data_IF_876901088789
#
_entry.id   IF_876901088789
#
_cell.length_a   1.000
_cell.length_b   1.000
_cell.length_c   1.000
_cell.angle_alpha   90.00
_cell.angle_beta   90.00
_cell.angle_gamma   90.00
#
_symmetry.space_group_name_H-M   'P 1'
#
loop_
_entity.id
_entity.type
_entity.pdbx_description
1 polymer ?
#
# COMPACT_ATOMS: atom_id res chain seq x y z
N UNK A 1 11.43 -35.32 -17.64
CA UNK A 1 10.66 -34.33 -16.70
C UNK A 1 9.15 -34.71 -17.04
N UNK A 2 8.47 -35.31 -17.89
CA UNK A 2 6.71 -35.43 -17.95
C UNK A 2 6.49 -36.44 -16.78
N UNK A 3 7.20 -37.19 -16.43
CA UNK A 3 7.01 -38.30 -16.22
C UNK A 3 6.76 -37.73 -14.35
N UNK A 4 7.44 -36.77 -13.89
CA UNK A 4 7.18 -36.15 -12.54
C UNK A 4 6.07 -35.26 -12.56
N UNK A 5 5.85 -34.65 -13.76
CA UNK A 5 4.72 -33.45 -13.97
C UNK A 5 3.15 -34.22 -13.89
N UNK A 6 3.42 -35.58 -14.48
CA UNK A 6 2.21 -36.71 -14.28
C UNK A 6 1.63 -37.39 -13.01
N UNK A 7 3.01 -37.44 -11.97
CA UNK A 7 3.03 -37.38 -10.70
C UNK A 7 2.41 -36.66 -9.94
N UNK A 8 2.68 -34.87 -10.26
CA UNK A 8 2.32 -33.95 -9.58
C UNK A 8 0.62 -33.82 -9.71
N UNK A 9 0.45 -33.53 -10.82
CA UNK A 9 -0.87 -33.97 -11.44
C UNK A 9 -1.43 -32.50 -12.45
N UNK A 10 -0.01 -32.20 -12.70
CA UNK A 10 0.16 -30.76 -13.46
C UNK A 10 -0.09 -31.02 -15.02
N UNK A 11 -0.36 -32.21 -15.46
CA UNK A 11 -0.88 -32.07 -16.83
C UNK A 11 -1.58 -34.05 -16.68
N UNK A 12 -2.91 -33.41 -17.38
CA UNK A 12 -3.55 -34.75 -18.70
C UNK A 12 -3.62 -34.99 -19.78
N UNK A 13 -3.89 -35.99 -20.07
CA UNK A 13 -3.15 -36.16 -21.92
C UNK A 13 -4.95 -37.04 -21.89
N UNK A 14 -5.65 -36.68 -23.66
CA UNK A 14 -7.06 -36.93 -23.64
C UNK A 14 -6.20 -37.00 -24.86
N UNK A 15 -7.62 -38.11 -25.68
CA UNK A 15 -7.58 -38.12 -27.31
C UNK A 15 -9.20 -37.45 -27.25
N UNK A 16 -9.12 -36.35 -28.30
CA UNK A 16 -10.43 -35.67 -28.59
C UNK A 16 -10.53 -36.03 -29.84
N UNK A 17 -11.92 -35.83 -30.76
CA UNK A 17 -11.88 -35.88 -32.13
C UNK A 17 -11.87 -34.66 -32.47
N UNK A 18 -11.36 -33.86 -33.74
CA UNK A 18 -11.57 -32.79 -33.56
C UNK A 18 -11.42 -33.03 -35.64
N UNK A 19 -12.26 -31.98 -36.43
CA UNK A 19 -12.28 -32.14 -37.84
C UNK A 19 -12.54 -33.70 -38.55
N UNK A 20 -12.78 -34.86 -37.77
CA UNK A 20 -12.44 -36.10 -38.43
C UNK A 20 -11.49 -36.48 -37.92
N UNK A 21 -10.36 -36.22 -37.55
CA UNK A 21 -8.92 -36.55 -36.76
C UNK A 21 -8.87 -36.93 -35.55
N UNK A 22 -8.11 -37.08 -35.20
CA UNK A 22 -7.93 -38.08 -33.81
C UNK A 22 -6.70 -37.01 -33.31
N UNK A 23 -6.86 -36.42 -32.51
CA UNK A 23 -5.96 -35.24 -31.34
C UNK A 23 -5.53 -36.28 -30.19
N UNK A 24 -4.36 -35.89 -30.14
CA UNK A 24 -3.61 -35.77 -28.51
C UNK A 24 -3.90 -34.47 -27.34
N UNK A 25 -4.95 -34.31 -26.89
CA UNK A 25 -4.82 -32.96 -25.87
C UNK A 25 -3.76 -33.63 -24.85
N UNK A 26 -3.02 -32.25 -24.65
CA UNK A 26 -2.11 -32.04 -23.39
C UNK A 26 -2.65 -30.94 -22.63
N UNK A 27 -3.62 -31.13 -21.84
CA UNK A 27 -3.29 -29.75 -20.44
C UNK A 27 -2.66 -30.17 -19.78
N UNK A 28 -1.73 -28.98 -19.77
CA UNK A 28 -0.26 -28.66 -18.96
C UNK A 28 -1.25 -27.73 -17.42
N UNK A 29 -1.52 -27.87 -16.74
CA UNK A 29 -1.78 -27.00 -15.40
C UNK A 29 -0.77 -25.85 -15.13
N UNK A 30 -1.08 -24.66 -14.59
CA UNK A 30 -0.13 -24.05 -14.14
C UNK A 30 0.66 -24.27 -12.56
N UNK A 31 1.43 -25.42 -12.53
CA UNK A 31 2.01 -25.28 -11.11
C UNK A 31 2.79 -24.40 -10.66
N UNK A 32 2.70 -24.52 -9.16
CA UNK A 32 3.39 -23.41 -8.26
C UNK A 32 4.68 -23.65 -8.09
N UNK A 33 5.58 -24.67 -8.59
CA UNK A 33 7.03 -24.99 -8.31
C UNK A 33 7.92 -24.55 -9.72
N UNK A 34 7.58 -23.47 -10.23
CA UNK A 34 8.21 -22.68 -11.44
C UNK A 34 9.71 -22.05 -10.84
N UNK A 35 10.45 -22.59 -11.85
CA UNK A 35 10.63 -22.80 -13.05
C UNK A 35 10.59 -24.33 -13.14
N UNK A 36 9.91 -24.81 -14.25
CA UNK A 36 10.47 -26.34 -14.41
C UNK A 36 11.69 -26.44 -15.36
N UNK A 37 12.26 -27.21 -14.88
CA UNK A 37 13.66 -27.67 -15.37
C UNK A 37 13.85 -28.84 -16.09
N UNK A 38 14.76 -29.29 -16.94
CA UNK A 38 15.43 -30.54 -17.32
C UNK A 38 16.52 -30.77 -16.55
N UNK A 39 15.80 -31.85 -15.92
CA UNK A 39 16.99 -32.79 -14.75
C UNK A 39 18.43 -32.59 -15.44
N UNK A 40 18.87 -32.28 -16.18
CA UNK A 40 20.23 -33.13 -16.85
C UNK A 40 21.06 -31.95 -17.12
N UNK A 41 20.39 -30.86 -17.21
CA UNK A 41 21.24 -29.62 -17.33
C UNK A 41 20.58 -28.38 -15.93
N UNK A 42 19.67 -28.62 -15.03
CA UNK A 42 19.48 -27.92 -13.73
C UNK A 42 18.81 -26.54 -14.33
N UNK A 43 18.49 -25.57 -12.69
CA UNK A 43 18.08 -24.39 -13.22
C UNK A 43 19.09 -23.25 -13.98
N UNK A 44 19.11 -23.74 -15.07
CA UNK A 44 20.15 -22.93 -15.94
C UNK A 44 19.23 -22.22 -17.08
N UNK A 45 19.88 -21.35 -18.00
CA UNK A 45 18.91 -21.34 -19.19
C UNK A 45 19.09 -22.29 -20.64
N UNK A 46 19.96 -23.35 -20.09
CA UNK A 46 19.84 -24.31 -21.09
C UNK A 46 18.90 -25.87 -20.84
N UNK A 47 18.50 -25.23 -19.28
CA UNK A 47 17.42 -26.54 -18.78
C UNK A 47 15.96 -25.84 -18.40
N UNK A 48 15.84 -24.61 -18.57
CA UNK A 48 14.22 -23.91 -18.33
C UNK A 48 13.93 -22.86 -19.90
N UNK A 49 13.04 -23.00 -19.74
CA UNK A 49 12.07 -22.49 -21.26
C UNK A 49 11.12 -21.48 -20.84
N UNK A 50 10.70 -20.73 -21.96
CA UNK A 50 9.61 -20.12 -21.34
C UNK A 50 8.56 -20.30 -22.70
N UNK A 51 7.34 -20.10 -22.90
CA UNK A 51 6.41 -19.82 -24.09
C UNK A 51 6.66 -18.43 -24.70
N UNK A 52 6.99 -18.02 -25.78
CA UNK A 52 6.80 -16.81 -27.00
C UNK A 52 6.16 -16.98 -27.53
N UNK A 53 4.75 -16.82 -27.97
CA UNK A 53 4.56 -17.03 -29.01
C UNK A 53 3.80 -18.36 -29.54
N UNK A 54 4.63 -18.97 -30.59
CA UNK A 54 4.19 -19.89 -30.92
C UNK A 54 6.06 -21.18 -30.93
N UNK A 55 7.55 -20.32 -30.02
CA UNK A 55 8.06 -21.13 -29.72
C UNK A 55 8.24 -21.11 -28.30
N UNK A 56 9.49 -22.03 -27.96
CA UNK A 56 9.49 -22.37 -26.36
C UNK A 56 11.37 -21.74 -26.78
N UNK A 57 11.53 -20.45 -26.34
CA UNK A 57 12.46 -19.83 -25.20
C UNK A 57 13.34 -20.35 -24.23
N UNK A 58 14.86 -20.52 -24.40
CA UNK A 58 15.18 -20.11 -23.01
C UNK A 58 15.17 -19.15 -22.29
N UNK A 59 14.70 -19.78 -20.74
CA UNK A 59 14.99 -18.27 -19.84
C UNK A 59 16.21 -17.63 -19.86
N UNK A 60 15.90 -16.17 -19.56
CA UNK A 60 17.49 -15.44 -18.77
C UNK A 60 17.63 -16.00 -17.46
N UNK A 61 18.77 -16.30 -16.81
CA UNK A 61 19.12 -16.40 -15.89
C UNK A 61 18.43 -15.60 -14.29
N UNK A 62 18.26 -14.15 -15.08
CA UNK A 62 17.43 -13.32 -14.38
C UNK A 62 15.80 -13.83 -14.15
N UNK A 63 15.16 -14.46 -15.03
CA UNK A 63 14.09 -14.78 -15.02
C UNK A 63 13.58 -16.50 -14.28
N UNK A 64 14.80 -16.62 -14.64
CA UNK A 64 14.88 -18.35 -13.82
C UNK A 64 15.10 -17.46 -12.09
N UNK A 65 15.87 -16.85 -11.70
CA UNK A 65 16.04 -16.41 -10.20
C UNK A 65 14.60 -15.96 -9.98
N UNK A 66 13.95 -15.23 -11.09
CA UNK A 66 12.60 -14.56 -10.39
C UNK A 66 11.42 -15.33 -10.08
N UNK A 67 11.38 -16.08 -11.32
CA UNK A 67 10.28 -17.45 -11.22
C UNK A 67 11.24 -18.77 -10.09
N UNK A 68 12.42 -19.26 -9.54
CA UNK A 68 12.64 -19.90 -8.16
C UNK A 68 11.68 -18.73 -7.24
N UNK A 69 12.67 -17.37 -7.68
CA UNK A 69 11.82 -16.92 -6.02
C UNK A 69 10.59 -17.14 -5.85
N UNK A 70 9.98 -16.97 -7.10
CA UNK A 70 8.16 -17.09 -6.32
C UNK A 70 7.73 -18.48 -6.14
N UNK A 71 8.96 -19.50 -7.04
CA UNK A 71 8.32 -20.71 -6.68
C UNK A 71 8.44 -22.03 -5.30
N UNK A 72 8.97 -21.38 -4.55
CA UNK A 72 9.00 -21.15 -3.29
C UNK A 72 8.39 -19.83 -3.06
N UNK A 73 6.83 -19.91 -2.74
CA UNK A 73 6.52 -19.35 -1.81
C UNK A 73 7.19 -19.28 -0.49
N UNK A 74 8.26 -18.40 -0.87
CA UNK A 74 9.19 -18.38 0.24
C UNK A 74 8.78 -17.58 1.47
N UNK A 75 8.03 -18.74 2.14
CA UNK A 75 7.60 -18.44 3.77
C UNK A 75 9.18 -17.87 4.21
N UNK A 76 9.54 -17.09 4.44
CA UNK A 76 10.71 -16.16 5.61
C UNK A 76 10.72 -17.36 6.02
N UNK A 77 9.89 -18.66 7.01
CA UNK A 77 9.30 -19.25 7.74
C UNK A 77 10.28 -20.31 7.34
N UNK A 78 10.55 -20.45 6.39
CA UNK A 78 11.50 -21.53 5.30
C UNK A 78 13.23 -21.80 5.19
N UNK A 79 13.37 -20.14 5.18
CA UNK A 79 14.66 -19.19 5.25
C UNK A 79 15.38 -19.69 6.00
N UNK A 80 16.84 -20.36 7.05
CA UNK A 80 17.14 -20.93 7.86
C UNK A 80 17.58 -19.35 8.33
N UNK A 81 17.87 -18.98 9.76
CA UNK A 81 18.54 -17.60 9.93
C UNK A 81 20.03 -17.79 9.80
N UNK A 82 20.41 -17.12 9.61
CA UNK A 82 21.97 -16.78 9.49
C UNK A 82 22.35 -16.85 11.39
N UNK A 83 21.93 -16.06 12.08
CA UNK A 83 21.95 -16.34 13.72
C UNK A 83 21.18 -16.70 13.98
N UNK A 84 21.58 -18.35 15.00
CA UNK A 84 21.18 -19.21 15.87
C UNK A 84 20.64 -18.84 17.67
N UNK A 85 21.33 -18.22 17.89
CA UNK A 85 21.51 -17.46 19.51
C UNK A 85 20.47 -16.13 19.67
N UNK A 86 19.13 -16.66 18.98
CA UNK A 86 18.41 -16.15 19.55
C UNK A 86 18.05 -15.69 20.90
N UNK A 87 17.14 -14.58 21.38
CA UNK A 87 16.40 -14.62 22.44
C UNK A 87 14.75 -13.89 21.92
N UNK A 88 14.04 -14.21 22.81
CA UNK A 88 12.57 -13.66 22.76
C UNK A 88 12.11 -12.62 24.00
N UNK A 89 12.85 -12.29 24.73
CA UNK A 89 11.94 -11.41 25.72
C UNK A 89 10.95 -10.30 25.33
N UNK A 90 11.49 -9.77 24.47
CA UNK A 90 10.88 -8.56 23.99
C UNK A 90 9.39 -9.27 23.31
N UNK A 91 9.50 -10.58 22.53
CA UNK A 91 7.72 -11.04 22.05
C UNK A 91 6.98 -11.82 23.18
N UNK A 92 8.05 -12.55 24.34
CA UNK A 92 6.93 -12.76 25.52
C UNK A 92 6.32 -11.17 26.17
N UNK A 93 6.93 -10.68 26.58
CA UNK A 93 6.23 -9.58 27.31
C UNK A 93 5.13 -9.50 26.66
N UNK A 94 5.37 -8.99 24.81
CA UNK A 94 3.97 -8.55 24.50
C UNK A 94 3.04 -9.39 24.59
N UNK A 95 2.99 -10.93 24.60
CA UNK A 95 2.26 -11.81 24.58
C UNK A 95 1.54 -12.04 26.29
N UNK A 96 2.07 -11.45 26.83
CA UNK A 96 1.86 -11.44 28.30
C UNK A 96 0.92 -10.42 28.79
N UNK A 97 1.61 -9.17 27.88
CA UNK A 97 0.21 -8.18 28.03
C UNK A 97 -1.05 -8.32 27.36
N UNK A 98 -1.29 -9.04 26.64
CA UNK A 98 -2.37 -9.63 26.04
C UNK A 98 -2.97 -11.00 26.66
N UNK A 99 -2.39 -11.44 27.75
CA UNK A 99 -2.72 -12.43 28.74
C UNK A 99 -2.57 -13.65 28.50
N UNK A 100 -1.98 -13.54 27.23
CA UNK A 100 -1.43 -15.00 26.48
C UNK A 100 -0.01 -15.46 26.66
N UNK A 101 0.00 -16.60 27.68
CA UNK A 101 1.45 -17.11 28.21
C UNK A 101 2.35 -17.55 26.77
N UNK A 102 3.65 -17.70 26.58
CA UNK A 102 3.86 -18.48 25.43
C UNK A 102 4.73 -19.47 26.45
N UNK A 103 4.54 -20.83 26.54
CA UNK A 103 4.91 -22.03 27.00
C UNK A 103 6.72 -21.93 25.97
N UNK A 104 7.09 -22.81 26.87
CA UNK A 104 8.51 -23.53 26.38
C UNK A 104 8.92 -23.91 24.76
N UNK A 105 7.43 -24.64 24.50
CA UNK A 105 7.42 -25.24 22.99
C UNK A 105 7.03 -24.18 21.87
N UNK A 106 6.80 -22.66 22.50
CA UNK A 106 6.39 -21.57 21.39
C UNK A 106 7.61 -21.59 20.38
N UNK A 107 8.58 -21.54 20.24
CA UNK A 107 9.27 -22.04 18.70
C UNK A 107 8.82 -22.87 18.18
N UNK A 108 8.10 -23.68 18.58
CA UNK A 108 7.72 -24.58 17.09
C UNK A 108 5.54 -23.89 16.89
N UNK A 109 5.04 -23.99 18.07
CA UNK A 109 3.90 -23.42 17.98
C UNK A 109 3.64 -22.12 17.02
N UNK A 110 4.99 -21.43 17.04
CA UNK A 110 4.57 -20.25 16.79
C UNK A 110 5.37 -20.62 14.79
N UNK A 111 5.50 -21.65 14.40
CA UNK A 111 6.38 -21.56 13.24
C UNK A 111 7.77 -21.01 13.16
N UNK A 112 9.06 -20.91 14.18
CA UNK A 112 9.79 -20.15 14.32
C UNK A 112 10.83 -21.10 13.97
N UNK A 113 10.87 -22.32 13.62
CA UNK A 113 11.93 -23.23 13.33
C UNK A 113 11.62 -24.08 11.96
N UNK A 114 12.88 -23.96 11.59
CA UNK A 114 12.40 -25.08 9.91
C UNK A 114 12.42 -26.03 10.27
N UNK A 115 11.80 -27.50 9.20
CA UNK A 115 12.23 -28.58 9.62
C UNK A 115 13.42 -29.93 10.45
N UNK A 116 14.10 -28.69 10.20
CA UNK A 116 15.75 -29.69 10.80
C UNK A 116 15.74 -28.68 12.38
N UNK A 117 14.89 -27.94 12.91
CA UNK A 117 14.83 -27.46 14.03
C UNK A 117 15.58 -26.03 14.12
N UNK A 118 15.98 -25.38 13.15
CA UNK A 118 16.95 -24.36 13.38
C UNK A 118 15.77 -23.60 12.87
N UNK A 119 16.26 -22.40 14.06
CA UNK A 119 15.69 -20.50 13.55
C UNK A 119 15.66 -20.41 12.25
N UNK A 120 14.44 -19.90 11.92
CA UNK A 120 14.02 -19.19 10.45
C UNK A 120 14.03 -17.79 10.58
N UNK A 121 13.98 -17.25 9.61
CA UNK A 121 13.79 -15.77 9.10
C UNK A 121 13.17 -14.85 10.13
N UNK A 122 11.71 -15.69 10.08
CA UNK A 122 10.99 -15.22 11.16
C UNK A 122 10.97 -15.25 12.33
N UNK A 123 11.79 -15.93 12.98
CA UNK A 123 12.27 -16.08 14.59
C UNK A 123 13.49 -14.75 14.13
N UNK A 124 14.37 -14.61 13.51
CA UNK A 124 15.38 -13.15 13.11
C UNK A 124 14.42 -11.95 13.57
N UNK A 125 13.95 -12.11 12.77
CA UNK A 125 12.82 -10.70 12.68
C UNK A 125 12.23 -10.23 13.89
N UNK A 126 11.72 -11.65 14.85
CA UNK A 126 11.21 -11.73 16.19
C UNK A 126 11.67 -11.45 17.52
N UNK A 127 13.15 -11.64 16.91
CA UNK A 127 14.10 -11.94 17.95
C UNK A 127 14.15 -10.33 18.57
N UNK A 128 15.18 -10.46 20.02
CA UNK A 128 15.06 -9.40 20.39
C UNK A 128 16.26 -8.19 20.08
N UNK A 129 17.19 -8.58 19.38
CA UNK A 129 18.07 -8.38 18.42
C UNK A 129 18.47 -8.94 17.23
N UNK A 130 18.21 -7.58 16.14
CA UNK A 130 18.29 -8.21 15.17
C UNK A 130 18.87 -7.39 13.66
N UNK A 131 19.61 -7.61 12.85
CA UNK A 131 19.67 -6.09 11.83
C UNK A 131 18.40 -5.58 10.63
N UNK A 132 17.29 -6.00 10.79
CA UNK A 132 16.21 -5.38 10.45
C UNK A 132 15.90 -4.23 11.23
N UNK A 133 15.53 -2.75 10.31
CA UNK A 133 15.37 -1.64 10.53
C UNK A 133 14.71 -0.89 9.55
N UNK A 134 13.54 -0.28 10.63
CA UNK A 134 12.59 0.72 9.47
C UNK A 134 12.82 2.05 9.70
N UNK A 135 13.17 2.50 8.26
CA UNK A 135 13.22 3.82 8.32
C UNK A 135 11.58 4.96 8.38
N UNK A 136 12.09 5.80 9.03
CA UNK A 136 11.11 6.99 8.79
C UNK A 136 11.50 7.87 8.86
N UNK A 137 11.74 8.63 7.31
CA UNK A 137 12.20 10.21 7.06
C UNK A 137 11.58 10.87 7.17
N UNK A 138 11.60 12.44 7.25
CA UNK A 138 10.71 13.72 7.50
C UNK A 138 11.64 14.66 6.36
N UNK A 139 10.87 15.55 5.53
CA UNK A 139 11.60 16.53 4.44
C UNK A 139 10.86 17.72 4.72
N UNK A 140 11.54 18.53 4.59
CA UNK A 140 10.53 20.08 4.91
C UNK A 140 10.70 20.71 2.99
N UNK A 141 11.12 19.83 2.03
CA UNK A 141 10.32 20.11 0.82
C UNK A 141 9.22 19.08 -0.18
N UNK A 142 8.81 19.18 -0.94
CA UNK A 142 7.92 18.18 -1.60
C UNK A 142 8.55 16.86 -2.08
N UNK A 143 10.21 17.15 -2.56
CA UNK A 143 11.05 15.83 -2.94
C UNK A 143 11.83 15.68 -1.61
N UNK A 144 12.54 14.69 -1.94
CA UNK A 144 13.63 13.70 -1.23
C UNK A 144 14.83 14.73 -1.15
N UNK A 145 14.99 15.44 -1.55
CA UNK A 145 16.01 16.62 -0.97
C UNK A 145 16.59 17.08 0.60
N UNK A 146 15.79 17.82 0.44
CA UNK A 146 15.68 18.36 2.34
C UNK A 146 15.07 17.35 3.16
N UNK A 147 16.17 16.80 3.90
CA UNK A 147 15.66 15.94 4.81
C UNK A 147 16.46 16.69 6.12
N UNK A 148 14.78 16.35 6.95
CA UNK A 148 14.59 17.22 8.23
C UNK A 148 14.82 16.15 9.43
N UNK A 149 14.33 14.99 9.46
CA UNK A 149 14.35 13.87 10.31
C UNK A 149 14.65 12.44 9.51
N UNK A 150 15.70 11.69 10.33
CA UNK A 150 15.85 9.90 9.93
C UNK A 150 15.93 9.12 11.00
N UNK A 151 14.73 8.68 11.36
CA UNK A 151 14.37 8.41 12.60
C UNK A 151 14.61 6.84 11.93
N UNK A 152 15.79 5.84 12.80
CA UNK A 152 15.39 4.03 12.77
C UNK A 152 14.70 3.76 13.71
N UNK A 153 14.11 2.62 13.84
CA UNK A 153 13.50 1.84 14.43
C UNK A 153 13.51 0.23 14.29
N UNK A 154 14.41 -0.27 15.00
CA UNK A 154 15.05 -1.45 14.39
C UNK A 154 16.16 -2.29 15.45
N UNK A 155 16.57 -2.85 14.69
CA UNK A 155 17.66 -3.76 16.21
C UNK A 155 17.00 -4.29 16.46
N UNK A 156 15.85 -4.43 17.05
CA UNK A 156 14.76 -5.32 17.93
C UNK A 156 13.64 -6.20 17.48
N UNK A 157 13.24 -6.64 18.30
CA UNK A 157 11.89 -7.54 17.39
C UNK A 157 10.72 -6.42 16.64
N UNK A 158 10.34 -7.08 15.18
CA UNK A 158 10.39 -6.24 14.81
C UNK A 158 8.50 -5.89 15.17
N UNK A 159 8.07 -6.43 16.29
CA UNK A 159 6.50 -6.01 17.22
C UNK A 159 6.60 -4.79 17.76
N UNK A 160 8.02 -4.62 18.11
CA UNK A 160 8.85 -3.36 18.96
C UNK A 160 9.14 -1.95 17.84
N UNK A 161 9.14 -2.75 16.61
CA UNK A 161 9.96 -1.82 15.92
C UNK A 161 8.56 -0.99 15.36
N UNK A 162 7.30 -2.07 15.01
CA UNK A 162 6.42 -1.82 14.19
C UNK A 162 5.30 -0.83 15.09
N UNK A 163 5.45 -0.81 17.00
CA UNK A 163 4.66 -0.36 18.14
C UNK A 163 5.54 1.30 17.71
N UNK A 164 6.59 1.50 17.88
CA UNK A 164 7.54 2.49 17.79
C UNK A 164 7.07 3.46 16.40
N UNK A 165 7.06 2.63 15.32
CA UNK A 165 6.87 3.52 14.16
C UNK A 165 5.65 4.14 13.98
N UNK A 166 4.42 2.67 14.76
CA UNK A 166 3.03 3.80 14.84
C UNK A 166 2.67 5.24 15.69
N UNK A 167 3.60 4.87 17.21
CA UNK A 167 3.67 6.09 17.67
C UNK A 167 4.23 6.73 17.42
N UNK A 168 5.40 6.96 16.51
CA UNK A 168 6.02 8.01 16.18
C UNK A 168 5.34 8.88 15.06
N UNK A 169 4.46 7.77 13.80
CA UNK A 169 3.73 8.49 13.05
C UNK A 169 2.23 9.10 13.71
N UNK A 170 1.99 8.75 15.34
CA UNK A 170 0.99 9.15 16.04
C UNK A 170 0.91 10.99 16.20
N UNK A 171 2.78 10.82 16.35
CA UNK A 171 3.15 12.34 17.20
C UNK A 171 2.89 13.29 15.71
N UNK A 172 3.51 12.16 14.78
CA UNK A 172 3.60 13.31 13.59
C UNK A 172 2.03 13.59 12.90
N UNK A 173 0.95 12.83 13.11
CA UNK A 173 -0.17 13.26 13.04
C UNK A 173 -1.19 14.09 13.44
N UNK A 174 -0.62 15.69 14.12
CA UNK A 174 -0.94 16.42 14.14
C UNK A 174 -2.71 17.02 14.21
N UNK A 175 -3.03 17.01 15.02
CA UNK A 175 -4.40 17.64 15.13
C UNK A 175 -4.63 19.02 14.69
N UNK A 176 -4.83 19.44 13.67
CA UNK A 176 -5.20 20.76 13.45
C UNK A 176 -6.88 21.35 14.64
N UNK A 177 -6.93 22.14 15.14
CA UNK A 177 -7.96 22.43 15.53
C UNK A 177 -8.74 23.55 15.26
N UNK A 178 -9.73 23.77 14.46
CA UNK A 178 -10.13 24.83 13.92
C UNK A 178 -11.88 25.22 15.46
N UNK A 179 -11.52 26.45 15.20
CA UNK A 179 -12.51 26.92 16.96
C UNK A 179 -13.25 27.58 16.15
N UNK A 180 -14.71 27.24 15.94
CA UNK A 180 -15.85 27.51 15.40
C UNK A 180 -16.44 28.78 16.96
N UNK A 181 -17.18 29.39 16.95
CA UNK A 181 -18.28 29.89 17.74
C UNK A 181 -18.75 29.31 18.87
N UNK A 182 -18.98 27.96 18.56
CA UNK A 182 -19.54 26.67 19.05
C UNK A 182 -18.96 26.14 19.31
N UNK A 183 -17.96 25.77 19.02
CA UNK A 183 -17.05 24.20 19.10
C UNK A 183 -15.59 24.43 18.98
N UNK A 184 -14.68 23.58 19.73
CA UNK A 184 -13.39 23.06 19.21
C UNK A 184 -13.67 21.72 18.00
N UNK A 185 -13.18 22.12 16.56
CA UNK A 185 -13.38 20.76 15.82
C UNK A 185 -11.54 20.28 16.14
N UNK A 186 -11.25 19.38 16.21
CA UNK A 186 -9.99 18.62 16.03
C UNK A 186 -9.96 17.61 15.06
N UNK A 187 -9.14 17.72 13.86
CA UNK A 187 -9.01 16.37 12.91
C UNK A 187 -7.67 16.79 12.29
N UNK A 188 -7.26 15.04 12.46
CA UNK A 188 -5.89 14.85 12.26
C UNK A 188 -5.60 14.85 10.87
N UNK A 189 -3.99 15.51 11.04
CA UNK A 189 -3.52 15.10 9.40
C UNK A 189 -3.29 13.95 8.27
N UNK A 190 -3.98 13.33 9.00
CA UNK A 190 -4.17 11.27 8.51
C UNK A 190 -4.97 11.07 9.30
N UNK A 191 -6.20 10.12 8.44
CA UNK A 191 -7.36 9.13 9.25
C UNK A 191 -6.54 8.46 9.92
N UNK A 192 -6.71 8.10 11.03
CA UNK A 192 -5.87 7.14 11.65
C UNK A 192 -6.06 5.71 12.26
N UNK A 193 -7.18 5.55 11.59
CA UNK A 193 -7.88 3.90 11.05
C UNK A 193 -6.68 3.64 10.03
N UNK A 194 -7.08 4.16 8.88
CA UNK A 194 -6.73 4.34 7.73
C UNK A 194 -4.52 3.93 7.49
N UNK A 195 -3.84 5.09 8.98
CA UNK A 195 -2.84 5.43 8.56
C UNK A 195 -2.47 4.06 9.23
N UNK A 196 -2.90 3.35 10.56
CA UNK A 196 -2.42 2.13 11.49
C UNK A 196 -2.66 1.31 10.60
N UNK A 197 -3.90 0.62 9.75
CA UNK A 197 -4.06 -0.39 8.39
C UNK A 197 -2.60 -0.22 7.82
N UNK A 198 -2.90 0.67 6.98
CA UNK A 198 -1.25 0.77 5.92
C UNK A 198 -0.36 0.48 6.76
N UNK A 199 0.51 1.04 7.40
CA UNK A 199 1.71 0.54 8.23
C UNK A 199 1.66 -0.70 9.27
N UNK A 200 0.68 -1.21 9.41
CA UNK A 200 0.63 -2.87 9.71
C UNK A 200 0.90 -3.81 8.72
N UNK A 201 -0.01 -3.13 7.09
CA UNK A 201 0.04 -4.06 5.94
C UNK A 201 1.40 -4.15 5.56
N UNK A 202 2.13 -2.72 5.24
CA UNK A 202 3.24 -2.33 4.92
C UNK A 202 4.65 -3.54 5.73
N UNK A 203 4.35 -3.47 6.99
CA UNK A 203 5.23 -4.28 7.78
C UNK A 203 5.04 -5.78 7.56
N UNK A 204 3.70 -6.68 7.88
CA UNK A 204 3.70 -7.61 7.84
C UNK A 204 3.45 -8.67 6.65
N UNK A 205 3.03 -7.68 5.12
CA UNK A 205 3.35 -8.40 3.74
C UNK A 205 4.48 -7.62 3.00
N UNK A 206 5.46 -7.01 3.66
CA UNK A 206 6.43 -6.22 3.09
C UNK A 206 7.53 -8.41 3.11
N UNK A 207 8.19 -8.03 1.53
CA UNK A 207 8.64 -9.31 0.79
C UNK A 207 10.50 -8.90 1.46
N UNK A 208 10.53 -9.76 2.82
CA UNK A 208 11.66 -9.58 3.54
C UNK A 208 12.97 -10.30 2.86
N UNK A 209 12.62 -10.98 1.61
CA UNK A 209 13.67 -11.77 1.25
C UNK A 209 14.76 -10.95 -0.03
N UNK A 210 14.25 -9.57 -0.09
CA UNK A 210 14.30 -8.44 -0.58
C UNK A 210 15.66 -7.85 0.46
N UNK A 211 15.73 -8.19 1.33
CA UNK A 211 16.01 -7.70 2.46
C UNK A 211 15.96 -6.02 2.75
N UNK A 212 15.28 -5.73 2.33
CA UNK A 212 14.79 -3.95 1.87
C UNK A 212 13.39 -3.52 2.99
N UNK A 213 13.80 -3.10 4.19
CA UNK A 213 12.51 -2.91 5.58
C UNK A 213 11.75 -1.82 4.54
N UNK A 214 10.30 -2.01 4.91
CA UNK A 214 9.40 -1.04 4.45
C UNK A 214 9.41 0.64 5.22
N UNK A 215 9.30 1.21 4.25
CA UNK A 215 9.69 2.93 4.86
C UNK A 215 8.85 3.86 4.41
N UNK A 216 8.69 4.83 5.61
CA UNK A 216 8.04 5.56 5.68
C UNK A 216 8.19 7.02 5.89
N UNK A 217 7.94 8.06 4.66
CA UNK A 217 8.19 9.55 4.04
C UNK A 217 7.09 10.44 4.37
N UNK A 218 7.62 10.97 5.43
CA UNK A 218 6.83 12.34 5.39
C UNK A 218 7.28 13.57 5.11
N UNK A 219 6.32 14.06 4.02
CA UNK A 219 6.29 15.57 3.23
C UNK A 219 5.49 16.04 4.19
N UNK A 220 5.80 17.68 3.45
CA UNK A 220 4.27 18.65 4.00
C UNK A 220 3.18 18.18 3.33
N UNK A 221 3.11 17.81 2.22
CA UNK A 221 1.54 17.68 1.49
C UNK A 221 1.12 16.16 1.34
N UNK A 222 2.08 15.26 2.19
CA UNK A 222 1.83 14.28 1.94
C UNK A 222 3.03 12.90 2.91
N UNK A 223 2.21 11.78 2.85
CA UNK A 223 2.76 10.85 3.87
C UNK A 223 2.75 9.63 3.06
N UNK A 224 3.90 9.05 2.32
CA UNK A 224 4.27 7.66 1.77
C UNK A 224 4.91 6.98 2.49
N UNK A 225 3.99 5.13 1.83
CA UNK A 225 4.33 4.38 2.77
C UNK A 225 4.24 3.26 1.65
N UNK A 226 6.05 2.80 1.64
CA UNK A 226 6.46 1.86 0.53
C UNK A 226 7.14 0.50 1.33
N UNK A 227 6.43 -0.46 1.11
CA UNK A 227 6.60 -1.54 1.13
C UNK A 227 7.36 -2.62 -0.15
N UNK A 228 8.43 -3.23 -0.25
CA UNK A 228 8.77 -4.32 -1.04
C UNK A 228 7.82 -5.32 -1.43
N UNK A 229 7.84 -5.98 -2.50
CA UNK A 229 7.15 -7.14 -3.05
C UNK A 229 6.02 -6.16 -3.57
N UNK A 230 5.50 -7.19 -5.21
CA UNK A 230 4.36 -6.87 -5.51
C UNK A 230 3.17 -7.21 -5.03
N UNK A 231 2.07 -7.59 -5.67
CA UNK A 231 0.48 -8.57 -5.31
C UNK A 231 1.45 -9.50 -5.58
N UNK A 232 0.68 -10.51 -4.98
CA UNK A 232 0.59 -12.05 -5.58
C UNK A 232 0.02 -11.92 -6.56
N UNK A 233 1.00 -13.07 -7.81
CA UNK A 233 0.41 -13.43 -9.14
C UNK A 233 -1.04 -14.11 -9.15
N UNK A 234 -1.09 -14.48 -7.69
CA UNK A 234 -3.15 -15.16 -8.09
C UNK A 234 -3.79 -13.95 -7.15
N UNK A 235 -3.61 -12.99 -7.28
CA UNK A 235 -4.47 -11.70 -6.38
C UNK A 235 -4.74 -10.80 -7.56
N UNK A 236 -5.59 -10.36 -8.23
CA UNK A 236 -5.91 -9.55 -9.23
C UNK A 236 -6.12 -7.98 -8.09
N UNK A 237 -5.53 -6.68 -8.97
CA UNK A 237 -5.98 -5.34 -8.25
C UNK A 237 -7.48 -5.45 -7.43
N UNK A 238 -8.27 -6.31 -8.26
CA UNK A 238 -9.79 -5.93 -8.10
C UNK A 238 -10.12 -6.59 -6.91
N UNK A 239 -9.91 -7.86 -6.66
CA UNK A 239 -9.46 -8.91 -5.65
C UNK A 239 -8.85 -7.98 -4.43
N UNK A 240 -7.74 -7.58 -4.63
CA UNK A 240 -7.27 -6.95 -3.74
C UNK A 240 -8.28 -5.68 -2.93
N UNK A 241 -8.66 -5.07 -4.02
CA UNK A 241 -9.30 -3.98 -3.63
C UNK A 241 -10.98 -4.15 -2.71
N UNK A 242 -11.41 -5.07 -3.31
CA UNK A 242 -12.36 -5.86 -2.80
C UNK A 242 -11.94 -6.86 -1.24
N UNK A 243 -10.84 -6.42 -0.72
CA UNK A 243 -10.54 -6.59 0.70
C UNK A 243 -10.09 -8.16 0.67
N UNK A 244 -10.09 -9.17 -0.26
CA UNK A 244 -9.33 -10.43 -0.73
C UNK A 244 -8.08 -10.27 0.03
N UNK A 245 -7.20 -11.24 0.88
CA UNK A 245 -5.87 -10.72 1.58
C UNK A 245 -5.20 -12.18 1.32
N UNK A 246 -4.31 -12.32 0.84
CA UNK A 246 -3.17 -13.26 0.48
C UNK A 246 -1.89 -12.90 1.47
N UNK A 247 -1.94 -13.53 2.69
CA UNK A 247 -0.65 -12.69 3.67
C UNK A 247 0.51 -13.13 3.28
N UNK A 248 1.36 -12.60 2.64
CA UNK A 248 2.91 -13.28 2.17
C UNK A 248 3.72 -13.74 3.55
N UNK A 249 3.32 -13.44 4.83
CA UNK A 249 4.30 -14.13 5.62
C UNK A 249 2.98 -14.67 6.62
N UNK A 250 2.52 -15.76 6.44
CA UNK A 250 1.80 -16.19 7.30
C UNK A 250 1.79 -16.27 8.51
N UNK A 251 2.73 -16.74 8.88
CA UNK A 251 3.29 -16.70 10.73
C UNK A 251 3.78 -15.77 10.88
N UNK A 252 4.31 -14.28 10.29
CA UNK A 252 4.05 -13.00 10.92
C UNK A 252 2.53 -12.50 11.38
N UNK A 253 1.96 -12.57 10.10
CA UNK A 253 0.33 -12.39 10.38
C UNK A 253 -0.54 -12.90 11.31
N UNK A 254 -0.18 -14.48 11.91
CA UNK A 254 -0.33 -15.16 12.73
C UNK A 254 0.16 -14.55 13.99
N UNK A 255 1.15 -14.50 14.52
CA UNK A 255 1.31 -13.65 15.57
C UNK A 255 1.13 -11.89 15.75
N UNK A 256 0.86 -11.10 14.44
CA UNK A 256 0.08 -10.20 14.57
C UNK A 256 -1.17 -9.85 15.12
N UNK A 257 -1.50 -11.28 14.60
CA UNK A 257 -3.48 -11.52 15.04
C UNK A 257 -3.65 -11.67 16.75
N UNK A 258 -2.29 -12.45 16.88
CA UNK A 258 -2.48 -12.98 18.26
C UNK A 258 -2.08 -11.72 19.17
N UNK A 259 -1.67 -10.90 18.59
CA UNK A 259 -1.17 -9.48 19.56
C UNK A 259 -2.55 -8.68 19.31
N UNK A 260 -3.14 -8.92 18.81
CA UNK A 260 -4.28 -8.02 18.56
C UNK A 260 -4.31 -6.86 17.39
N UNK A 261 -2.93 -7.13 17.03
CA UNK A 261 -2.57 -6.08 16.07
C UNK A 261 -3.06 -5.59 14.50
N UNK A 262 -3.22 -7.50 14.26
CA UNK A 262 -4.08 -7.12 13.16
C UNK A 262 -5.62 -8.00 13.73
N UNK A 263 -6.92 -7.40 12.51
CA UNK A 263 -8.31 -8.16 12.45
C UNK A 263 -7.85 -9.17 11.30
N UNK A 264 -8.98 -10.21 12.11
CA UNK A 264 -9.25 -11.76 11.07
C UNK A 264 -9.68 -11.59 9.79
N UNK A 265 -10.61 -10.64 9.22
CA UNK A 265 -11.88 -10.28 8.32
C UNK A 265 -10.79 -9.73 7.08
N UNK A 266 -9.87 -9.13 6.76
CA UNK A 266 -9.61 -8.85 5.50
C UNK A 266 -10.35 -7.30 5.45
N UNK A 267 -10.38 -6.62 6.49
CA UNK A 267 -10.81 -5.14 6.79
C UNK A 267 -10.14 -4.08 6.89
N UNK A 268 -8.79 -4.49 6.42
CA UNK A 268 -7.98 -3.15 6.24
C UNK A 268 -7.95 -2.51 5.21
N UNK A 269 -8.01 -2.99 4.05
CA UNK A 269 -7.65 -2.45 2.73
C UNK A 269 -8.93 -1.57 2.50
N UNK A 270 -10.40 -2.07 2.76
CA UNK A 270 -11.83 -1.61 2.81
C UNK A 270 -11.54 -0.49 3.73
N UNK A 271 -10.95 -0.14 4.97
CA UNK A 271 -10.74 1.13 6.25
C UNK A 271 -10.10 2.37 5.24
N UNK A 272 -8.81 1.26 4.38
CA UNK A 272 -7.99 2.46 3.67
C UNK A 272 -8.83 3.49 2.70
N UNK A 273 -9.43 2.48 1.63
CA UNK A 273 -10.27 2.86 0.75
C UNK A 273 -11.43 3.68 1.25
N UNK A 274 -11.98 3.84 1.93
CA UNK A 274 -13.29 4.25 2.71
C UNK A 274 -12.51 5.65 2.45
N UNK A 275 -11.54 5.74 3.29
CA UNK A 275 -10.93 7.34 3.58
C UNK A 275 -10.49 7.64 2.44
N UNK A 276 -9.31 7.13 1.40
CA UNK A 276 -8.69 7.43 0.37
C UNK A 276 -8.69 7.42 -0.86
N UNK A 277 -9.78 6.33 -1.31
CA UNK A 277 -9.94 5.91 -2.55
C UNK A 277 -8.88 4.80 -2.85
N UNK A 278 -9.00 4.09 -3.99
CA UNK A 278 -8.04 3.47 -4.86
C UNK A 278 -6.57 4.63 -5.04
N UNK A 279 -6.71 5.27 -5.70
CA UNK A 279 -5.18 6.07 -5.85
C UNK A 279 -4.57 6.38 -5.21
N UNK A 280 -4.56 6.16 -3.75
CA UNK A 280 -4.05 6.16 -2.75
C UNK A 280 -2.74 5.01 -2.91
N UNK A 281 -3.01 4.28 -3.66
CA UNK A 281 -2.16 3.26 -4.03
C UNK A 281 -1.85 3.16 -5.32
N UNK A 282 -0.30 2.94 -5.06
CA UNK A 282 0.18 2.54 -6.58
C UNK A 282 1.26 1.30 -6.46
N UNK A 283 0.74 0.77 -7.33
CA UNK A 283 1.90 -0.89 -7.76
C UNK A 283 2.48 -0.90 -8.63
N UNK A 284 4.58 -1.14 -8.05
CA UNK A 284 5.43 -1.42 -9.10
C UNK A 284 5.56 -2.93 -9.31
N UNK A 285 6.36 -3.22 -10.31
CA UNK A 285 6.80 -4.71 -10.33
C UNK A 285 7.58 -5.78 -9.23
N UNK A 286 7.87 -4.29 -8.03
CA UNK A 286 8.96 -4.49 -6.88
C UNK A 286 8.49 -3.87 -5.79
N UNK A 287 7.65 -3.41 -5.85
CA UNK A 287 7.22 -2.16 -4.67
C UNK A 287 5.55 -1.75 -4.53
N UNK A 288 4.99 -1.46 -3.37
CA UNK A 288 3.49 -1.13 -3.38
C UNK A 288 4.27 0.25 -2.83
N UNK A 289 3.37 1.23 -2.77
CA UNK A 289 3.21 2.38 -2.30
C UNK A 289 1.80 2.62 -2.09
N UNK A 290 1.64 3.44 -0.72
CA UNK A 290 0.43 3.99 -0.54
C UNK A 290 1.01 5.23 0.26
N UNK A 291 -0.10 6.64 -0.76
CA UNK A 291 0.09 7.56 -0.24
C UNK A 291 -1.00 7.92 0.36
N UNK A 292 -0.70 8.65 1.48
CA UNK A 292 -2.24 9.85 2.34
C UNK A 292 -1.63 11.08 2.30
N UNK A 293 -2.29 12.10 1.21
CA UNK A 293 -2.13 13.43 1.14
C UNK A 293 -2.60 13.86 2.63
N UNK A 294 -1.79 15.27 3.27
CA UNK A 294 -2.38 15.75 4.11
C UNK A 294 -4.04 16.36 4.01
N UNK A 295 -4.90 15.66 4.91
CA UNK A 295 -6.25 16.41 4.57
C UNK A 295 -5.91 17.67 5.05
N UNK A 296 -5.72 18.81 4.26
CA UNK A 296 -5.57 20.45 4.12
C UNK A 296 -6.69 20.97 5.27
N UNK A 297 -6.57 20.83 6.55
CA UNK A 297 -6.76 21.80 7.24
C UNK A 297 -5.94 22.91 7.46
N UNK A 298 -6.44 24.35 6.86
CA UNK A 298 -5.79 25.61 6.88
C UNK A 298 -4.53 25.35 7.66
N UNK A 299 -3.66 25.35 7.59
CA UNK A 299 -2.50 26.07 8.13
C UNK A 299 -2.30 27.18 7.97
N UNK A 300 -4.04 28.36 8.68
CA UNK A 300 -3.90 29.47 8.53
C UNK A 300 -3.31 30.27 9.33
N UNK A 301 -1.83 30.18 8.86
CA UNK A 301 -0.96 31.47 9.12
C UNK A 301 -1.55 32.66 8.98
N UNK A 302 -2.89 32.97 9.98
CA UNK A 302 -2.95 34.43 10.40
C UNK A 302 -2.30 35.55 9.81
N UNK A 303 -3.15 36.43 9.25
CA UNK A 303 -3.40 38.01 9.15
C UNK A 303 -3.86 37.81 7.75
N UNK A 304 -5.12 38.58 7.92
CA UNK A 304 -5.62 39.33 7.02
C UNK A 304 -7.22 39.37 6.75
N UNK A 305 -8.32 39.89 7.28
CA UNK A 305 -9.92 39.94 7.10
C UNK A 305 -10.87 39.29 6.47
N UNK A 306 -11.22 38.57 7.10
CA UNK A 306 -12.47 38.02 6.93
C UNK A 306 -13.55 38.74 6.08
N UNK A 307 -13.41 38.81 4.78
CA UNK A 307 -14.98 38.49 4.10
C UNK A 307 -15.98 37.38 4.69
N UNK A 308 -16.93 37.69 5.58
CA UNK A 308 -17.47 36.91 6.46
C UNK A 308 -17.51 35.05 5.45
N UNK A 309 -17.26 34.29 6.23
CA UNK A 309 -18.39 32.90 6.14
C UNK A 309 -17.92 31.75 4.82
N UNK A 310 -16.95 32.71 3.75
CA UNK A 310 -16.79 31.91 2.51
C UNK A 310 -15.24 31.68 2.56
N UNK A 311 -15.17 30.24 2.13
CA UNK A 311 -13.92 29.32 2.45
C UNK A 311 -12.83 30.07 1.37
N UNK A 312 -11.70 30.58 1.61
CA UNK A 312 -10.62 30.42 0.97
C UNK A 312 -10.05 29.66 -0.63
N UNK A 313 -10.80 28.08 -0.59
CA UNK A 313 -10.41 27.24 -1.95
C UNK A 313 -11.56 27.86 -2.81
N UNK A 314 -12.33 28.32 -2.38
CA UNK A 314 -14.13 28.59 -2.66
C UNK A 314 -13.67 30.02 -3.35
N UNK A 315 -13.11 31.36 -2.61
CA UNK A 315 -12.83 32.07 -3.18
C UNK A 315 -11.64 32.19 -4.66
N UNK A 316 -10.36 31.27 -4.10
CA UNK A 316 -9.63 30.92 -5.01
C UNK A 316 -10.49 30.37 -6.14
N UNK A 317 -10.67 29.28 -6.51
CA UNK A 317 -11.25 28.81 -7.39
C UNK A 317 -12.58 29.98 -8.39
N UNK A 318 -13.36 30.95 -7.74
CA UNK A 318 -14.08 31.57 -7.96
C UNK A 318 -13.64 32.60 -9.01
N UNK A 319 -12.32 33.07 -8.33
CA UNK A 319 -11.52 34.08 -9.39
C UNK A 319 -11.06 33.37 -10.71
N UNK A 320 -10.70 32.12 -10.55
CA UNK A 320 -9.98 31.70 -11.56
C UNK A 320 -10.78 31.27 -12.88
N UNK A 321 -12.11 31.17 -12.33
CA UNK A 321 -13.23 30.89 -13.40
C UNK A 321 -13.92 32.17 -14.23
N UNK A 322 -13.53 31.98 -15.81
CA UNK A 322 -14.17 33.15 -16.48
C UNK A 322 -14.81 32.21 -17.57
N UNK A 323 -16.13 32.39 -17.90
CA UNK A 323 -17.05 31.62 -18.69
C UNK A 323 -16.99 30.22 -18.05
N UNK A 324 -17.37 29.51 -19.02
CA UNK A 324 -17.46 27.98 -19.17
C UNK A 324 -15.62 27.16 -19.05
N UNK A 325 -15.22 26.77 -17.87
CA UNK A 325 -13.74 26.26 -17.72
C UNK A 325 -14.27 24.69 -17.41
N UNK A 326 -13.77 23.68 -18.28
CA UNK A 326 -12.91 22.26 -17.70
C UNK A 326 -12.02 21.67 -16.36
N UNK A 327 -12.24 20.93 -15.88
CA UNK A 327 -11.35 20.30 -14.87
C UNK A 327 -10.13 20.51 -14.56
N UNK A 328 -9.70 20.10 -16.07
CA UNK A 328 -7.84 20.38 -16.16
C UNK A 328 -7.49 21.40 -16.31
N UNK A 329 -8.22 22.18 -16.73
CA UNK A 329 -7.49 23.77 -17.00
C UNK A 329 -7.82 24.51 -15.82
N UNK A 330 -8.82 24.19 -14.68
CA UNK A 330 -8.82 24.81 -13.63
C UNK A 330 -7.60 23.81 -12.34
N UNK A 331 -7.51 22.93 -12.72
CA UNK A 331 -6.35 22.44 -12.21
C UNK A 331 -4.76 22.98 -12.88
N UNK A 332 -4.77 23.24 -13.30
CA UNK A 332 -3.80 23.77 -14.26
C UNK A 332 -3.35 25.48 -13.77
N UNK A 333 -4.34 25.95 -14.12
CA UNK A 333 -4.83 27.81 -13.54
C UNK A 333 -3.80 27.59 -11.96
N UNK A 334 -4.54 26.33 -11.19
CA UNK A 334 -4.28 26.24 -9.56
C UNK A 334 -3.33 25.38 -9.39
N UNK A 335 -2.00 24.94 -9.81
CA UNK A 335 -1.20 24.51 -9.69
C UNK A 335 -1.33 22.99 -9.06
N UNK A 336 -2.07 22.46 -9.26
CA UNK A 336 -2.89 21.18 -8.25
C UNK A 336 -2.48 20.04 -9.43
N UNK A 337 -2.32 19.28 -8.79
CA UNK A 337 -1.78 17.93 -9.51
C UNK A 337 -2.47 17.13 -9.52
N UNK A 338 -3.07 16.69 -8.01
CA UNK A 338 -3.97 15.40 -7.05
C UNK A 338 -5.44 15.58 -7.62
N UNK A 339 -5.55 15.26 -8.49
CA UNK A 339 -7.85 15.28 -9.20
C UNK A 339 -8.71 15.09 -8.15
N UNK A 340 -8.13 14.11 -7.19
CA UNK A 340 -8.92 14.15 -6.36
C UNK A 340 -9.23 15.06 -4.56
N UNK A 341 -8.00 15.87 -4.97
CA UNK A 341 -7.70 16.78 -3.91
C UNK A 341 -8.47 18.11 -4.34
N UNK A 342 -7.78 18.18 -5.78
CA UNK A 342 -9.31 19.21 -6.46
C UNK A 342 -10.43 19.19 -6.30
N UNK A 343 -11.28 18.10 -6.44
CA UNK A 343 -12.60 17.57 -6.56
C UNK A 343 -13.31 17.95 -5.36
N UNK A 344 -12.43 17.06 -4.09
CA UNK A 344 -12.84 17.55 -2.43
C UNK A 344 -12.70 18.42 -2.09
N UNK A 345 -11.66 19.54 -2.58
CA UNK A 345 -11.61 20.91 -1.64
C UNK A 345 -11.69 22.38 -2.31
N UNK A 346 -12.01 21.89 -3.71
CA UNK A 346 -12.18 23.06 -4.61
C UNK A 346 -13.92 22.71 -4.97
N UNK A 347 -13.97 21.82 -5.79
CA UNK A 347 -15.21 21.76 -6.67
C UNK A 347 -16.18 21.69 -5.71
N UNK A 348 -16.05 20.58 -5.04
CA UNK A 348 -17.81 19.69 -4.14
C UNK A 348 -17.96 21.07 -3.33
N UNK A 349 -17.28 21.53 -2.60
CA UNK A 349 -17.68 22.78 -1.47
C UNK A 349 -18.54 23.80 -2.35
N UNK A 350 -17.54 24.16 -3.68
CA UNK A 350 -18.13 25.41 -4.44
C UNK A 350 -19.13 25.07 -5.05
N UNK A 351 -19.55 23.71 -5.39
CA UNK A 351 -20.98 23.30 -6.16
C UNK A 351 -22.41 23.09 -4.39
N UNK A 352 -21.48 22.12 -3.60
CA UNK A 352 -22.74 22.34 -2.46
C UNK A 352 -22.93 23.56 -1.87
N UNK A 353 -21.91 24.97 -2.22
CA UNK A 353 -22.64 26.25 -1.69
C UNK A 353 -22.76 27.04 -2.70
N UNK A 354 -23.33 26.35 -3.34
CA UNK A 354 -23.61 27.20 -4.79
C UNK A 354 -22.89 28.29 -5.61
N UNK A 355 -22.13 27.98 -5.09
CA UNK A 355 -21.02 29.06 -5.93
C UNK A 355 -20.79 28.68 -7.44
N UNK A 356 -20.51 27.43 -8.00
CA UNK A 356 -20.23 27.12 -9.34
C UNK A 356 -21.38 26.07 -9.60
N UNK A 357 -21.59 26.04 -10.56
CA UNK A 357 -22.47 24.64 -11.31
C UNK A 357 -21.53 23.72 -12.62
N UNK A 358 -22.61 22.62 -12.83
CA UNK A 358 -22.09 22.08 -13.96
C UNK A 358 -22.70 22.20 -14.90
N UNK A 359 -22.00 22.90 -16.33
CA UNK A 359 -22.71 22.94 -17.68
C UNK A 359 -23.48 21.82 -18.08
N UNK A 360 -23.14 20.46 -17.41
CA UNK A 360 -24.11 19.66 -18.16
C UNK A 360 -24.83 18.59 -16.80
N UNK A 361 -25.78 19.40 -15.66
CA UNK A 361 -26.45 18.42 -14.94
C UNK A 361 -26.80 17.37 -15.06
N UNK A 362 -27.30 16.44 -15.70
CA UNK A 362 -27.69 15.49 -16.07
C UNK A 362 -26.96 14.71 -16.67
N UNK A 363 -25.66 14.67 -16.77
CA UNK A 363 -24.32 14.09 -17.11
C UNK A 363 -23.11 14.70 -16.45
N UNK A 364 -23.37 14.73 -15.41
CA UNK A 364 -21.65 14.82 -14.38
C UNK A 364 -21.00 14.27 -14.39
N UNK A 365 -20.82 13.06 -15.32
CA UNK A 365 -19.22 12.30 -15.37
C UNK A 365 -19.24 12.54 -16.60
N UNK A 366 -19.92 13.31 -17.86
CA UNK A 366 -19.30 13.15 -18.79
C UNK A 366 -18.11 13.90 -19.46
N UNK A 367 -17.44 13.43 -20.11
CA UNK A 367 -15.73 14.27 -20.28
C UNK A 367 -16.00 15.59 -21.45
N UNK A 368 -17.31 15.63 -21.60
CA UNK A 368 -17.44 17.36 -22.13
C UNK A 368 -17.89 18.38 -20.73
N UNK A 369 -17.55 17.91 -19.54
CA UNK A 369 -18.16 18.19 -18.15
C UNK A 369 -17.65 19.66 -18.63
N UNK A 370 -18.14 20.82 -17.85
CA UNK A 370 -17.13 22.08 -17.79
C UNK A 370 -18.08 22.75 -16.17
N UNK A 371 -17.91 23.67 -15.82
CA UNK A 371 -18.30 24.29 -15.00
C UNK A 371 -17.83 25.61 -15.18
N UNK A 372 -19.21 26.50 -14.30
CA UNK A 372 -18.93 28.29 -14.54
C UNK A 372 -19.88 28.58 -12.93
N UNK A 373 -19.80 29.72 -12.60
CA UNK A 373 -20.07 30.62 -11.88
C UNK A 373 -21.56 30.66 -11.96
N UNK A 374 -21.99 30.82 -10.45
CA UNK A 374 -23.48 30.91 -10.67
C UNK A 374 -23.90 32.45 -10.39
N UNK A 375 -24.66 32.75 -10.11
CA UNK A 375 -25.55 34.37 -9.72
C UNK A 375 -24.62 34.87 -8.29
N UNK A 376 -24.47 33.58 -7.07
CA UNK A 376 -23.55 34.00 -6.46
C UNK A 376 -21.92 33.81 -6.08
N UNK A 377 -21.68 32.75 -7.28
CA UNK A 377 -20.28 32.87 -7.41
C UNK A 377 -19.92 34.46 -8.33
N UNK A 378 -20.56 34.57 -9.23
CA UNK A 378 -20.26 36.10 -10.07
C UNK A 378 -20.23 37.21 -8.72
N UNK A 379 -21.44 37.53 -7.75
CA UNK A 379 -21.44 38.49 -6.87
C UNK A 379 -20.32 38.39 -5.96
N UNK A 380 -19.71 37.09 -5.89
CA UNK A 380 -18.43 37.08 -4.50
C UNK A 380 -17.01 37.35 -5.65
N UNK A 381 -17.40 37.22 -6.57
CA UNK A 381 -15.89 37.33 -7.84
C UNK A 381 -16.02 38.87 -8.17
N UNK A 382 -17.05 39.45 -7.63
CA UNK A 382 -17.07 41.15 -7.85
C UNK A 382 -16.63 41.31 -6.64
N UNK A 383 -16.90 41.21 -5.58
CA UNK A 383 -16.40 41.40 -3.97
C UNK A 383 -14.98 41.51 -4.21
N UNK A 384 -14.44 40.39 -4.68
CA UNK A 384 -13.31 40.20 -4.63
C UNK A 384 -12.39 41.31 -5.24
N UNK A 385 -13.15 41.17 -6.73
CA UNK A 385 -11.90 42.27 -7.39
C UNK A 385 -12.07 43.60 -6.91
N UNK A 386 -12.81 44.11 -6.25
CA UNK A 386 -13.05 45.88 -5.38
C UNK A 386 -12.20 45.59 -4.06
N UNK A 387 -11.72 44.43 -3.24
CA UNK A 387 -10.86 44.49 -2.56
C UNK A 387 -9.49 44.26 -2.53
N UNK A 388 -9.09 44.54 -3.81
CA UNK A 388 -7.46 44.36 -4.66
C UNK A 388 -7.45 45.94 -5.05
#
# INVERSE_FOLDING_TARGET
MLRNMYAMGLFDIAEEQKDGCSIIKIIVASGIEKPYFKTKYGMTPRGAYMRVGTSAEPMLQEQINRLFAMRTRNSIGRIVSNRQDLSFEQLRIYYDERGKRLNDNFKRTLELLTEDGKYNYVAYLLADENGNSIKVAKYSSLDRCDLVENNEYGYCSLIKATKSVLAKLDIENKIAATITPMERIETPLWNKVALREAVINAIVHNDYSFEVPPKFEIFPDRLEITSAGCLPESLSKEEFFNGISIPRNKELMRIYRDLELVESLGSGIPRILRAYGEECFKFTDNFIRITFPVTAHDTAHDTAHDVEGVSEHIRTLVTCIDGEVDRETLQSILGIKHRTYFRNKYLKPSINEGYIEFTLPNEKQSKLQKYRLTAKGLALKGTLKRNE
#
